data_IF_057091104904
#
_entry.id   IF_057091104904
#
_cell.length_a   1.000
_cell.length_b   1.000
_cell.length_c   1.000
_cell.angle_alpha   90.00
_cell.angle_beta   90.00
_cell.angle_gamma   90.00
#
_symmetry.space_group_name_H-M   'P 1'
#
loop_
_entity.id
_entity.type
_entity.pdbx_description
1 polymer ?
#
# COMPACT_ATOMS: atom_id res chain seq x y z
N UNK A 1 28.12 19.60 35.34
CA UNK A 1 27.50 18.65 36.05
C UNK A 1 25.77 18.75 35.41
N UNK A 2 25.69 17.54 34.72
CA UNK A 2 24.29 18.02 34.13
C UNK A 2 23.73 16.84 34.99
N UNK A 3 22.19 16.91 35.21
CA UNK A 3 21.01 15.90 35.97
C UNK A 3 20.52 14.90 35.39
N UNK A 4 20.90 13.68 35.91
CA UNK A 4 20.58 12.47 35.04
C UNK A 4 18.64 12.40 35.53
N UNK A 5 18.51 12.29 34.02
CA UNK A 5 17.20 12.28 33.77
C UNK A 5 16.90 11.05 33.33
N UNK A 6 16.70 10.06 34.18
CA UNK A 6 15.66 8.36 34.54
C UNK A 6 14.34 8.33 33.98
N UNK A 7 14.22 8.01 32.95
CA UNK A 7 12.56 8.15 32.38
C UNK A 7 12.25 6.50 32.79
N UNK A 8 11.24 6.74 33.68
CA UNK A 8 10.72 5.63 34.32
C UNK A 8 9.66 5.18 33.02
N UNK A 9 10.03 3.87 32.33
CA UNK A 9 9.20 3.37 31.66
C UNK A 9 7.90 2.60 32.63
N UNK A 10 6.46 2.95 32.63
CA UNK A 10 5.79 2.48 33.51
C UNK A 10 5.30 1.26 32.67
N UNK A 11 5.74 -0.10 32.76
CA UNK A 11 5.30 -0.95 31.93
C UNK A 11 3.40 -0.72 32.60
N UNK A 12 3.24 -1.10 31.13
CA UNK A 12 1.01 -0.86 30.92
C UNK A 12 0.78 -2.59 30.89
N UNK A 13 0.78 -3.09 32.31
CA UNK A 13 0.09 -4.24 32.13
C UNK A 13 -0.54 -4.37 30.90
N UNK A 14 -0.78 -4.90 30.28
CA UNK A 14 -2.39 -4.95 29.01
C UNK A 14 -2.35 -6.69 29.23
N UNK A 15 -3.09 -6.89 29.97
CA UNK A 15 -4.43 -7.82 29.47
C UNK A 15 -3.95 -9.13 29.56
N UNK A 16 -3.93 -10.02 30.67
CA UNK A 16 -4.15 -11.27 30.90
C UNK A 16 -5.77 -11.65 30.31
N UNK A 17 -6.15 -10.36 30.43
CA UNK A 17 -7.91 -10.89 30.20
C UNK A 17 -8.77 -11.17 28.71
N UNK A 18 -8.37 -10.50 28.03
CA UNK A 18 -8.01 -11.20 25.93
C UNK A 18 -7.78 -12.60 25.47
N UNK A 19 -6.81 -12.98 26.50
CA UNK A 19 -6.41 -14.68 26.20
C UNK A 19 -7.64 -15.50 26.63
N UNK A 20 -8.03 -15.45 27.79
CA UNK A 20 -9.15 -15.67 28.63
C UNK A 20 -10.13 -16.14 27.50
N UNK A 21 -10.96 -14.91 27.32
CA UNK A 21 -11.99 -14.94 26.63
C UNK A 21 -12.22 -15.66 24.98
N UNK A 22 -10.80 -15.66 24.49
CA UNK A 22 -10.77 -16.18 22.85
C UNK A 22 -10.61 -17.51 23.34
N UNK A 23 -9.90 -18.33 24.62
CA UNK A 23 -10.01 -19.65 24.55
C UNK A 23 -11.30 -20.39 24.90
N UNK A 24 -12.15 -19.49 25.51
CA UNK A 24 -13.27 -19.88 26.07
C UNK A 24 -14.07 -20.20 24.96
N UNK A 25 -13.85 -19.14 23.89
CA UNK A 25 -14.89 -18.92 22.26
C UNK A 25 -14.54 -20.56 21.61
N UNK A 26 -13.32 -20.33 21.64
CA UNK A 26 -12.77 -21.71 20.46
C UNK A 26 -13.10 -22.80 21.21
N UNK A 27 -13.13 -23.47 22.77
CA UNK A 27 -13.95 -24.21 22.82
C UNK A 27 -15.32 -24.22 22.78
N UNK A 28 -15.88 -23.50 23.18
CA UNK A 28 -16.76 -23.61 22.84
C UNK A 28 -17.57 -24.22 21.47
N UNK A 29 -17.03 -22.88 20.61
CA UNK A 29 -16.93 -23.72 19.10
C UNK A 29 -16.35 -24.87 19.14
N UNK A 30 -15.56 -25.68 19.44
CA UNK A 30 -15.56 -27.18 19.39
C UNK A 30 -16.23 -28.14 20.04
N UNK A 31 -17.17 -27.57 21.25
CA UNK A 31 -17.53 -29.02 22.14
C UNK A 31 -19.41 -28.63 20.81
N UNK A 32 -19.54 -27.72 20.49
CA UNK A 32 -20.64 -27.62 19.64
C UNK A 32 -20.65 -28.00 18.63
N UNK A 33 -19.59 -28.41 17.82
CA UNK A 33 -19.38 -28.94 16.23
C UNK A 33 -19.10 -30.92 16.64
N UNK A 34 -18.75 -31.22 18.19
CA UNK A 34 -18.72 -32.38 18.72
C UNK A 34 -20.06 -33.19 18.78
N UNK A 35 -20.72 -31.66 19.48
CA UNK A 35 -22.24 -32.25 19.38
C UNK A 35 -23.31 -32.27 18.63
N UNK A 36 -22.80 -31.66 17.74
CA UNK A 36 -23.36 -31.49 16.06
C UNK A 36 -23.35 -32.84 15.50
N UNK A 37 -21.93 -33.24 15.78
CA UNK A 37 -21.79 -35.03 15.28
C UNK A 37 -22.38 -35.64 15.83
N UNK A 38 -22.56 -35.54 17.07
CA UNK A 38 -22.81 -36.27 17.97
C UNK A 38 -25.32 -36.92 17.59
N UNK A 39 -25.28 -35.76 17.55
CA UNK A 39 -26.65 -35.40 17.07
C UNK A 39 -27.13 -36.03 15.81
N UNK A 40 -26.24 -35.24 14.61
CA UNK A 40 -26.28 -36.18 13.52
C UNK A 40 -26.10 -37.64 13.11
N UNK A 41 -25.51 -38.18 14.68
CA UNK A 41 -25.50 -39.80 14.26
C UNK A 41 -26.54 -40.54 14.80
N UNK A 42 -27.09 -39.80 15.91
CA UNK A 42 -28.67 -40.19 16.46
C UNK A 42 -29.77 -39.75 15.89
N UNK A 43 -29.70 -38.77 14.93
CA UNK A 43 -30.73 -38.57 13.67
C UNK A 43 -30.52 -39.29 12.54
N UNK A 44 -29.85 -39.94 12.31
CA UNK A 44 -29.37 -40.68 10.99
C UNK A 44 -29.99 -42.25 11.75
N UNK A 45 -29.71 -42.29 12.85
CA UNK A 45 -30.38 -44.03 13.30
C UNK A 45 -31.66 -44.26 13.59
N UNK A 46 -32.13 -43.14 13.29
CA UNK A 46 -34.03 -43.28 13.60
C UNK A 46 -34.74 -42.88 12.03
N UNK A 47 -34.15 -42.30 11.27
CA UNK A 47 -34.44 -42.36 10.45
C UNK A 47 -34.88 -43.59 9.00
N UNK A 48 -35.91 -43.66 8.77
CA UNK A 48 -36.00 -44.52 7.50
C UNK A 48 -34.77 -44.82 6.15
N UNK A 49 -34.44 -46.02 5.83
CA UNK A 49 -33.36 -45.93 4.78
C UNK A 49 -34.01 -44.75 3.31
N UNK A 50 -35.11 -45.03 2.78
CA UNK A 50 -36.03 -44.52 2.35
C UNK A 50 -36.07 -42.80 2.20
N UNK A 51 -35.81 -42.68 3.36
CA UNK A 51 -36.39 -41.28 3.81
C UNK A 51 -34.94 -40.56 4.32
N UNK A 52 -33.84 -41.30 4.40
CA UNK A 52 -32.38 -40.66 4.33
C UNK A 52 -31.85 -40.00 3.23
N UNK A 53 -32.13 -41.65 2.00
CA UNK A 53 -31.56 -41.53 1.06
C UNK A 53 -32.42 -39.89 0.33
N UNK A 54 -33.83 -39.60 0.02
CA UNK A 54 -34.57 -38.50 -0.19
C UNK A 54 -33.92 -37.25 0.32
N UNK A 55 -33.41 -37.31 1.83
CA UNK A 55 -32.72 -36.00 2.08
C UNK A 55 -31.57 -36.05 1.93
N UNK A 56 -30.57 -36.98 1.68
CA UNK A 56 -29.59 -36.97 1.20
C UNK A 56 -29.16 -36.52 -0.02
N UNK A 57 -30.72 -36.60 -1.11
CA UNK A 57 -30.39 -36.53 -2.28
C UNK A 57 -30.86 -34.52 -2.25
N UNK A 58 -31.68 -34.67 -1.57
CA UNK A 58 -32.45 -33.13 -1.49
C UNK A 58 -31.31 -31.78 -1.16
N UNK A 59 -30.14 -32.28 0.15
CA UNK A 59 -29.43 -31.66 1.02
C UNK A 59 -28.12 -31.44 0.23
N UNK A 60 -28.17 -32.61 -1.07
CA UNK A 60 -26.56 -32.32 -1.83
C UNK A 60 -27.07 -31.21 -2.67
N UNK A 61 -28.20 -31.66 -3.57
CA UNK A 61 -28.66 -30.23 -4.66
C UNK A 61 -29.03 -28.96 -3.97
N UNK A 62 -29.17 -28.90 -2.51
CA UNK A 62 -29.00 -27.68 -1.77
C UNK A 62 -27.91 -26.70 -1.86
N UNK A 63 -26.70 -28.23 -1.58
CA UNK A 63 -25.40 -27.94 -0.98
C UNK A 63 -24.74 -27.80 -2.50
N UNK A 64 -24.94 -28.12 -3.64
CA UNK A 64 -24.47 -27.85 -5.19
C UNK A 64 -24.98 -26.30 -5.27
N UNK A 65 -26.20 -26.05 -5.27
CA UNK A 65 -26.69 -25.06 -5.30
C UNK A 65 -25.74 -23.65 -5.06
N UNK A 66 -25.79 -24.35 -3.77
CA UNK A 66 -24.97 -23.13 -3.03
C UNK A 66 -23.82 -22.83 -3.37
N UNK A 67 -23.21 -24.01 -3.32
CA UNK A 67 -21.54 -23.49 -4.07
C UNK A 67 -21.54 -23.30 -5.24
N UNK A 68 -22.38 -23.57 -6.11
CA UNK A 68 -22.42 -23.02 -7.82
C UNK A 68 -22.54 -21.35 -7.33
N UNK A 69 -23.48 -20.79 -6.86
CA UNK A 69 -23.78 -19.45 -6.17
C UNK A 69 -22.57 -19.01 -5.34
N UNK A 70 -21.68 -19.34 -5.01
CA UNK A 70 -20.64 -19.14 -3.93
C UNK A 70 -20.03 -19.09 -5.02
N UNK A 71 -19.20 -19.88 -5.79
CA UNK A 71 -18.44 -19.61 -6.88
C UNK A 71 -18.80 -18.79 -8.03
N UNK A 72 -19.59 -18.71 -8.45
CA UNK A 72 -20.49 -17.05 -9.16
C UNK A 72 -20.00 -15.94 -8.42
N UNK A 73 -20.28 -16.09 -7.50
CA UNK A 73 -20.12 -14.70 -6.29
C UNK A 73 -18.87 -14.41 -6.58
N UNK A 74 -17.94 -15.36 -5.81
CA UNK A 74 -15.96 -15.72 -6.01
C UNK A 74 -15.83 -14.76 -7.47
N UNK A 75 -15.95 -15.22 -8.42
CA UNK A 75 -16.25 -14.47 -9.87
C UNK A 75 -16.41 -13.54 -10.13
N UNK A 76 -17.35 -13.27 -9.94
CA UNK A 76 -17.62 -11.82 -9.90
C UNK A 76 -17.24 -10.51 -9.14
N UNK A 77 -16.79 -11.05 -8.10
CA UNK A 77 -15.53 -10.16 -7.04
C UNK A 77 -14.51 -10.21 -7.72
N UNK A 78 -13.60 -11.13 -8.37
CA UNK A 78 -12.45 -11.07 -8.78
C UNK A 78 -12.63 -10.24 -9.81
N UNK A 79 -13.95 -10.25 -10.78
CA UNK A 79 -13.74 -9.13 -11.75
C UNK A 79 -13.81 -7.59 -11.24
N UNK A 80 -14.50 -7.28 -10.41
CA UNK A 80 -14.96 -6.53 -9.52
C UNK A 80 -13.66 -5.61 -9.40
N UNK A 81 -13.17 -6.59 -8.50
CA UNK A 81 -11.42 -6.10 -8.12
C UNK A 81 -10.80 -5.80 -9.01
N UNK A 82 -10.78 -6.70 -9.91
CA UNK A 82 -9.45 -6.27 -11.68
C UNK A 82 -9.96 -4.91 -12.15
N UNK A 83 -11.27 -4.56 -12.00
CA UNK A 83 -11.85 -3.21 -12.40
C UNK A 83 -11.01 -2.20 -12.00
N UNK A 84 -11.57 -2.38 -10.43
CA UNK A 84 -10.83 -1.25 -9.76
C UNK A 84 -9.63 -1.13 -9.86
N UNK A 85 -8.77 -2.24 -9.55
CA UNK A 85 -7.51 -1.99 -10.17
C UNK A 85 -6.66 -1.24 -11.35
N UNK A 86 -7.38 -1.64 -11.95
CA UNK A 86 -7.11 -1.16 -13.18
C UNK A 86 -8.15 0.61 -13.17
N UNK A 87 -8.59 0.78 -12.45
CA UNK A 87 -9.03 1.85 -12.35
C UNK A 87 -8.14 2.66 -11.59
N UNK A 88 -7.95 2.65 -10.29
CA UNK A 88 -7.11 2.93 -9.75
C UNK A 88 -5.13 3.38 -10.37
N UNK A 89 -4.64 2.18 -11.43
CA UNK A 89 -3.48 2.25 -12.08
C UNK A 89 -3.97 3.30 -13.13
N UNK A 90 -4.77 3.85 -13.67
CA UNK A 90 -5.44 4.79 -14.37
C UNK A 90 -5.72 6.24 -13.82
N UNK A 91 -5.90 6.34 -12.50
CA UNK A 91 -6.50 7.21 -11.76
C UNK A 91 -4.61 7.99 -11.22
N UNK A 92 -3.82 7.07 -10.76
CA UNK A 92 -2.30 7.26 -10.66
C UNK A 92 -1.85 7.48 -11.91
N UNK A 93 -1.51 6.74 -13.09
CA UNK A 93 -1.08 7.66 -14.32
C UNK A 93 -1.58 8.99 -14.16
N UNK A 94 -2.80 9.57 -14.32
CA UNK A 94 -2.92 10.93 -14.59
C UNK A 94 -2.28 11.88 -13.47
N UNK A 95 -1.83 11.34 -12.58
CA UNK A 95 -1.22 12.05 -11.11
C UNK A 95 0.32 12.46 -12.04
N UNK A 96 0.56 13.53 -11.44
CA UNK A 96 1.64 14.59 -12.01
C UNK A 96 2.75 14.80 -10.89
N UNK A 97 2.48 14.04 -9.62
CA UNK A 97 3.00 14.49 -8.59
C UNK A 97 3.32 13.20 -7.88
N UNK A 98 4.46 12.80 -7.17
CA UNK A 98 5.05 12.01 -5.97
C UNK A 98 4.37 12.33 -4.51
N UNK A 99 3.50 11.08 -4.35
CA UNK A 99 2.57 10.52 -3.20
C UNK A 99 3.54 11.51 -1.50
N UNK A 100 4.98 10.48 -1.94
CA UNK A 100 5.48 10.92 -0.41
C UNK A 100 6.40 12.22 -0.41
N UNK A 101 7.02 12.89 -1.06
CA UNK A 101 7.72 14.11 -1.37
C UNK A 101 7.04 15.15 -1.96
N UNK A 102 5.56 15.05 -2.45
CA UNK A 102 4.85 16.59 -2.95
C UNK A 102 5.46 17.40 -4.26
N UNK A 103 6.95 16.43 -4.57
CA UNK A 103 7.34 16.78 -5.80
C UNK A 103 6.32 16.32 -7.33
N UNK A 104 7.47 16.93 -8.46
CA UNK A 104 6.46 16.15 -9.48
C UNK A 104 7.11 14.70 -9.72
N UNK A 105 6.10 13.72 -9.97
CA UNK A 105 6.60 12.35 -10.30
C UNK A 105 7.53 12.37 -11.76
N UNK A 106 7.94 11.37 -12.21
CA UNK A 106 8.75 10.83 -13.08
C UNK A 106 7.95 11.41 -14.70
N UNK A 107 6.92 11.18 -14.22
CA UNK A 107 5.66 11.59 -15.74
C UNK A 107 5.47 13.22 -15.65
N UNK A 108 5.06 13.83 -14.41
CA UNK A 108 4.87 15.42 -14.36
C UNK A 108 6.34 15.97 -14.59
N UNK A 109 7.19 15.34 -14.29
CA UNK A 109 8.79 16.36 -14.57
C UNK A 109 9.15 15.86 -16.02
N UNK A 110 8.80 15.11 -16.92
CA UNK A 110 8.86 15.14 -18.32
C UNK A 110 7.71 15.98 -19.04
N UNK A 111 6.82 15.67 -18.66
CA UNK A 111 6.16 16.59 -19.15
C UNK A 111 6.70 17.85 -18.73
N UNK A 112 7.51 18.85 -18.20
CA UNK A 112 7.88 19.89 -17.73
C UNK A 112 8.81 20.33 -18.63
N UNK A 113 9.84 19.19 -18.58
CA UNK A 113 10.97 18.93 -19.61
C UNK A 113 10.49 19.25 -20.90
N UNK A 114 9.40 18.41 -21.16
CA UNK A 114 9.37 18.82 -22.77
C UNK A 114 9.37 19.96 -23.33
N UNK A 115 8.27 20.62 -22.35
CA UNK A 115 7.58 21.64 -22.36
C UNK A 115 8.81 23.18 -22.44
N UNK A 116 9.60 22.92 -21.40
CA UNK A 116 10.88 23.79 -21.52
C UNK A 116 11.74 23.56 -22.90
N UNK A 117 12.19 22.43 -22.91
CA UNK A 117 12.94 22.05 -24.22
C UNK A 117 12.24 22.66 -25.74
N UNK A 118 10.89 22.65 -25.62
CA UNK A 118 10.14 23.29 -26.82
C UNK A 118 10.58 24.74 -26.57
N UNK A 119 10.06 25.55 -25.48
CA UNK A 119 10.50 27.08 -25.45
C UNK A 119 11.84 26.96 -25.65
N UNK A 120 13.14 26.56 -25.40
CA UNK A 120 14.25 26.34 -25.37
C UNK A 120 14.84 26.69 -26.94
N UNK A 121 13.71 25.61 -27.52
CA UNK A 121 14.22 25.62 -29.14
C UNK A 121 13.49 26.92 -30.07
N UNK A 122 12.76 27.60 -29.36
CA UNK A 122 12.07 28.84 -30.02
C UNK A 122 12.61 29.89 -29.70
N UNK A 123 12.72 30.08 -28.65
CA UNK A 123 13.73 31.22 -28.07
C UNK A 123 15.41 31.55 -27.73
N UNK A 124 15.96 30.19 -28.07
CA UNK A 124 17.39 29.77 -27.95
C UNK A 124 18.06 30.34 -26.52
N UNK A 125 17.29 30.28 -25.60
CA UNK A 125 17.47 30.11 -24.54
C UNK A 125 17.56 28.67 -23.78
N UNK A 126 18.81 28.49 -23.51
CA UNK A 126 19.08 27.08 -22.80
C UNK A 126 18.50 26.87 -21.63
N UNK A 127 18.90 25.96 -21.08
CA UNK A 127 18.48 25.70 -19.22
C UNK A 127 19.11 24.26 -19.13
N UNK A 128 19.60 23.73 -17.82
CA UNK A 128 19.72 22.74 -17.39
C UNK A 128 19.19 22.01 -16.22
N UNK A 129 19.92 20.74 -16.39
CA UNK A 129 18.98 19.68 -15.72
C UNK A 129 20.15 18.79 -14.92
N UNK A 130 19.52 18.99 -12.98
CA UNK A 130 20.71 18.46 -12.30
C UNK A 130 19.93 16.84 -12.35
N UNK A 131 20.43 15.73 -11.95
CA UNK A 131 20.18 14.66 -11.55
C UNK A 131 20.53 14.42 -9.99
N UNK A 132 20.12 13.89 -9.22
CA UNK A 132 20.69 13.05 -7.81
C UNK A 132 19.99 11.92 -7.27
N UNK A 133 20.95 11.52 -7.08
CA UNK A 133 20.82 10.52 -6.12
C UNK A 133 21.27 10.31 -5.17
N UNK A 134 20.79 9.16 -4.05
CA UNK A 134 20.59 9.48 -2.60
C UNK A 134 21.93 8.48 -2.19
N UNK A 135 23.10 8.64 -2.36
CA UNK A 135 24.15 7.51 -1.85
C UNK A 135 24.13 6.84 -0.49
N UNK A 136 23.96 5.00 -0.07
CA UNK A 136 23.46 4.95 1.00
C UNK A 136 22.37 4.51 0.66
N UNK A 137 21.01 4.87 0.76
CA UNK A 137 19.81 4.95 0.89
C UNK A 137 19.29 3.91 1.29
N UNK A 138 19.78 2.76 0.53
CA UNK A 138 19.28 1.30 1.06
C UNK A 138 19.85 1.18 2.38
N UNK A 139 21.47 1.62 3.14
CA UNK A 139 21.50 1.05 4.11
C UNK A 139 20.90 1.98 5.07
N UNK A 140 19.82 2.70 5.08
CA UNK A 140 19.13 4.05 5.74
C UNK A 140 17.91 3.06 6.39
N UNK A 141 17.01 2.43 4.53
CA UNK A 141 16.04 1.23 5.46
C UNK A 141 16.64 -0.27 5.56
N UNK A 142 17.69 0.16 5.20
CA UNK A 142 17.93 -2.07 6.19
C UNK A 142 18.58 -1.76 7.48
N UNK A 143 19.12 -0.45 8.09
CA UNK A 143 19.25 -0.15 9.18
C UNK A 143 18.04 0.13 10.51
N UNK A 144 17.43 0.82 9.66
CA UNK A 144 16.26 2.15 10.39
C UNK A 144 15.40 1.95 9.74
N UNK A 145 14.55 0.73 8.78
CA UNK A 145 13.16 0.39 8.20
C UNK A 145 12.81 1.72 7.33
N UNK A 146 11.89 1.29 6.72
CA UNK A 146 11.33 1.87 5.39
C UNK A 146 10.59 3.67 5.77
N UNK A 147 10.11 3.09 6.82
CA UNK A 147 9.87 4.75 7.56
C UNK A 147 10.44 5.78 7.84
N UNK A 148 12.16 4.97 8.29
CA UNK A 148 13.52 5.84 8.26
C UNK A 148 13.57 6.79 6.77
N UNK A 149 13.29 6.24 5.94
CA UNK A 149 14.15 5.67 4.38
C UNK A 149 13.04 7.04 3.53
N UNK A 150 11.64 7.12 4.23
CA UNK A 150 10.33 7.85 3.60
C UNK A 150 10.48 9.29 4.60
N UNK A 151 10.69 9.46 5.53
CA UNK A 151 11.73 10.85 6.19
C UNK A 151 12.41 11.03 5.72
N UNK A 152 13.38 10.57 5.42
CA UNK A 152 14.61 11.12 4.74
C UNK A 152 14.52 11.81 3.13
N UNK A 153 13.39 10.87 2.57
CA UNK A 153 13.14 11.59 1.31
C UNK A 153 11.88 12.67 1.20
N UNK A 154 10.98 12.97 2.36
CA UNK A 154 10.37 13.53 2.60
C UNK A 154 11.10 14.83 2.70
N UNK A 155 12.22 14.87 3.72
CA UNK A 155 13.25 16.32 4.24
C UNK A 155 13.89 16.32 3.10
N UNK A 156 14.42 15.85 2.55
CA UNK A 156 14.91 15.97 1.08
C UNK A 156 14.00 17.06 -0.30
N UNK A 157 12.94 16.32 -0.31
CA UNK A 157 12.12 16.87 -1.10
C UNK A 157 11.64 18.51 -0.28
N UNK A 158 11.75 18.34 0.53
CA UNK A 158 10.99 19.64 1.27
C UNK A 158 12.14 21.08 1.10
N UNK A 159 13.53 20.13 1.34
CA UNK A 159 14.71 21.02 1.15
C UNK A 159 14.95 21.65 -0.26
N UNK A 160 14.97 20.65 -1.46
CA UNK A 160 14.99 20.93 -2.87
C UNK A 160 14.08 21.79 -3.23
N UNK A 161 12.80 21.59 -2.96
CA UNK A 161 11.16 22.69 -3.18
C UNK A 161 12.00 24.22 -2.88
N UNK A 162 12.54 24.33 -1.26
CA UNK A 162 12.96 25.73 -1.20
C UNK A 162 13.96 26.40 -0.76
N UNK A 163 14.74 25.39 -1.73
CA UNK A 163 15.86 25.97 -2.32
C UNK A 163 16.30 26.44 -3.84
N UNK A 164 15.20 26.11 -4.58
CA UNK A 164 15.33 26.27 -6.40
C UNK A 164 13.79 27.56 -6.22
N UNK A 165 14.05 28.06 -7.67
CA UNK A 165 12.95 29.41 -7.72
C UNK A 165 12.13 28.93 -8.24
N UNK A 166 10.77 29.72 -8.28
CA UNK A 166 9.29 29.60 -8.69
C UNK A 166 9.39 29.16 -10.03
N UNK A 167 10.58 29.34 -10.71
CA UNK A 167 10.89 28.65 -12.28
C UNK A 167 10.99 27.76 -12.71
N UNK A 168 11.96 26.88 -11.57
CA UNK A 168 12.68 25.59 -11.70
C UNK A 168 11.58 24.33 -11.21
N UNK A 169 11.87 23.32 -11.82
CA UNK A 169 11.30 22.60 -11.27
C UNK A 169 11.66 21.24 -11.05
N UNK A 170 11.32 20.85 -9.78
CA UNK A 170 11.80 19.89 -8.79
C UNK A 170 10.96 18.12 -9.35
N UNK A 171 11.46 17.19 -9.17
CA UNK A 171 10.44 15.80 -9.34
C UNK A 171 11.45 14.81 -8.85
N UNK A 172 10.99 13.72 -8.04
CA UNK A 172 11.45 12.43 -7.72
C UNK A 172 11.23 11.49 -8.79
N UNK A 173 12.25 11.51 -9.49
CA UNK A 173 12.54 10.04 -10.96
C UNK A 173 12.73 8.39 -10.55
N UNK A 174 12.69 8.24 -9.35
CA UNK A 174 13.06 6.48 -9.08
C UNK A 174 12.96 6.95 -7.28
N UNK A 175 13.39 6.14 -6.89
CA UNK A 175 12.77 5.32 -5.67
C UNK A 175 13.67 6.67 -4.40
N UNK A 176 15.08 6.64 -4.76
CA UNK A 176 16.00 7.56 -4.60
C UNK A 176 16.51 8.58 -5.36
N UNK A 177 16.12 8.80 -6.27
CA UNK A 177 16.74 9.78 -7.59
C UNK A 177 15.76 11.12 -7.74
N UNK A 178 16.10 11.84 -7.69
CA UNK A 178 15.71 13.30 -7.70
C UNK A 178 16.53 13.71 -8.91
N UNK A 179 15.51 15.13 -9.80
CA UNK A 179 16.07 15.62 -10.57
C UNK A 179 15.51 16.98 -10.92
N UNK A 180 16.50 18.12 -11.22
CA UNK A 180 15.53 19.23 -10.67
C UNK A 180 16.21 20.14 -12.64
N UNK A 181 14.72 20.95 -13.38
CA UNK A 181 14.64 21.53 -14.32
C UNK A 181 15.39 22.70 -13.86
N UNK A 182 16.08 23.34 -14.44
CA UNK A 182 16.20 24.77 -14.34
C UNK A 182 16.09 25.60 -16.02
N UNK A 183 14.68 25.98 -15.84
CA UNK A 183 14.85 26.43 -17.72
C UNK A 183 15.78 28.01 -17.17
N UNK A 184 15.96 28.84 -18.46
CA UNK A 184 16.73 29.38 -18.56
C UNK A 184 18.35 29.59 -17.62
N UNK A 185 18.68 28.67 -17.19
CA UNK A 185 19.87 28.71 -16.57
C UNK A 185 21.00 28.63 -17.13
N UNK A 186 22.23 29.60 -17.26
CA UNK A 186 23.94 29.36 -17.85
C UNK A 186 24.35 28.31 -16.75
N UNK A 187 25.62 28.17 -17.14
CA UNK A 187 26.30 27.61 -16.70
C UNK A 187 27.32 28.07 -15.08
N UNK A 188 27.16 29.58 -15.72
CA UNK A 188 27.10 30.05 -14.55
C UNK A 188 26.41 30.32 -12.95
N UNK A 189 25.08 29.77 -13.41
CA UNK A 189 24.17 30.10 -12.40
C UNK A 189 23.81 28.88 -11.52
N UNK A 190 24.08 27.22 -12.31
CA UNK A 190 24.20 26.12 -11.90
C UNK A 190 25.55 25.59 -11.03
N UNK A 191 26.51 26.39 -11.07
CA UNK A 191 27.77 26.21 -10.28
C UNK A 191 27.78 27.14 -9.16
N UNK A 192 26.75 27.95 -8.70
CA UNK A 192 26.63 28.74 -7.30
C UNK A 192 25.68 28.38 -6.03
#
# INVERSE_FOLDING_TARGET
>A
TLPDRRIRITGMQISQKTSKNRTLSARETIVTAHDLSGTINQLTNRLSPKSLFKNYDQNNMELDKTLKYALLAMEEAEKRIKRQENRIKYLESLSVTDELTQLLNRRGFLMQFRYSLSISRRTKIGGAVIILDLDGFKNINDNYGHAAGDNVLESLGSCLSTTVRDTDFVGRIGGDEFSILMPGATRKTVTR
#
